data_IF_783960246777
#
_entry.id   IF_783960246777
#
_cell.length_a   1.000
_cell.length_b   1.000
_cell.length_c   1.000
_cell.angle_alpha   90.00
_cell.angle_beta   90.00
_cell.angle_gamma   90.00
#
_symmetry.space_group_name_H-M   'P 1'
#
loop_
_entity.id
_entity.type
_entity.pdbx_description
1 polymer ?
#
# COMPACT_ATOMS: atom_id res chain seq x y z
N UNK A 1 -15.94 -9.76 -4.74
CA UNK A 1 -14.72 -8.68 -4.12
C UNK A 1 -14.96 -8.24 -5.58
N UNK A 2 -13.97 -7.00 -5.99
CA UNK A 2 -14.03 -5.99 -7.02
C UNK A 2 -14.13 -6.70 -8.17
N UNK A 3 -13.22 -7.66 -8.22
CA UNK A 3 -13.09 -8.48 -9.75
C UNK A 3 -14.03 -9.44 -9.72
N UNK A 4 -14.91 -10.15 -9.05
CA UNK A 4 -15.94 -11.02 -9.27
C UNK A 4 -17.52 -10.50 -9.01
N UNK A 5 -17.26 -8.85 -8.36
CA UNK A 5 -18.65 -8.59 -8.19
C UNK A 5 -18.22 -6.86 -8.47
N UNK A 6 -17.84 -6.64 -9.82
CA UNK A 6 -17.68 -5.53 -10.45
C UNK A 6 -18.86 -4.45 -9.91
N UNK A 7 -18.63 -3.36 -9.30
CA UNK A 7 -19.43 -2.48 -9.06
C UNK A 7 -19.42 -1.14 -8.41
N UNK A 8 -20.16 0.20 -8.40
CA UNK A 8 -19.67 1.54 -8.14
C UNK A 8 -19.37 0.79 -6.66
N UNK A 9 -18.47 1.69 -5.81
CA UNK A 9 -17.44 1.06 -4.53
C UNK A 9 -17.15 -0.12 -3.83
N UNK A 10 -17.14 -0.93 -4.75
CA UNK A 10 -16.86 -2.19 -5.06
C UNK A 10 -15.03 -2.35 -4.36
N UNK A 11 -14.40 -1.52 -4.89
CA UNK A 11 -12.69 -1.29 -4.18
C UNK A 11 -12.80 -0.44 -2.86
N UNK A 12 -13.39 0.43 -2.90
CA UNK A 12 -13.97 0.76 -1.47
C UNK A 12 -14.64 -0.27 -0.21
N UNK A 13 -15.46 -1.16 -0.58
CA UNK A 13 -16.26 -2.27 0.41
C UNK A 13 -14.94 -3.09 0.22
N UNK A 14 -14.10 -3.48 -0.52
CA UNK A 14 -12.82 -4.37 -0.47
C UNK A 14 -11.82 -2.95 0.91
N UNK A 15 -11.07 -2.39 0.68
CA UNK A 15 -10.72 -1.80 1.26
C UNK A 15 -10.90 -1.55 2.46
N UNK A 16 -12.04 -1.42 3.03
CA UNK A 16 -12.55 -1.36 4.48
C UNK A 16 -12.29 -2.77 5.02
N UNK A 17 -12.74 -3.51 4.45
CA UNK A 17 -12.01 -5.30 4.67
C UNK A 17 -11.07 -5.52 4.85
N UNK A 18 -9.84 -5.04 3.92
CA UNK A 18 -8.65 -5.56 4.26
C UNK A 18 -7.97 -4.37 5.35
N UNK A 19 -8.79 -3.41 5.59
CA UNK A 19 -7.96 -2.29 6.80
C UNK A 19 -8.32 -3.00 8.37
N UNK A 20 -9.54 -3.79 8.38
CA UNK A 20 -9.99 -4.58 9.35
C UNK A 20 -9.52 -5.76 9.63
N UNK A 21 -9.25 -6.04 8.50
CA UNK A 21 -7.90 -7.65 8.42
C UNK A 21 -6.75 -7.79 8.85
N UNK A 22 -6.18 -6.39 8.45
CA UNK A 22 -4.77 -5.78 8.81
C UNK A 22 -4.79 -5.49 10.24
N UNK A 23 -5.56 -5.10 10.97
CA UNK A 23 -5.41 -5.08 12.46
C UNK A 23 -5.80 -6.06 13.00
N UNK A 24 -6.20 -7.31 12.52
CA UNK A 24 -5.73 -9.07 13.42
C UNK A 24 -4.69 -9.00 13.02
N UNK A 25 -4.02 -9.45 11.60
CA UNK A 25 -2.81 -9.90 10.75
C UNK A 25 -2.19 -9.31 10.00
N UNK A 26 -1.34 -8.35 9.64
CA UNK A 26 -0.89 -7.85 8.43
C UNK A 26 -0.09 -8.81 7.60
N UNK A 27 0.34 -9.99 8.28
CA UNK A 27 1.18 -10.59 7.16
C UNK A 27 0.10 -11.62 6.28
N UNK A 28 -1.38 -11.77 7.06
CA UNK A 28 -2.23 -12.91 5.91
C UNK A 28 -2.76 -11.58 4.64
N UNK A 29 -2.36 -10.47 4.78
CA UNK A 29 -3.08 -9.77 4.03
C UNK A 29 -1.95 -10.19 2.79
N UNK A 30 -0.15 -10.13 2.64
CA UNK A 30 0.01 -10.39 1.56
C UNK A 30 -0.25 -11.25 0.43
N UNK A 31 -0.65 -12.31 0.76
CA UNK A 31 -1.06 -13.13 -0.21
C UNK A 31 -2.94 -12.70 -0.81
N UNK A 32 -3.37 -12.20 -0.01
CA UNK A 32 -4.39 -11.78 -0.45
C UNK A 32 -4.64 -10.24 -1.48
N UNK A 33 -3.77 -9.83 -0.84
CA UNK A 33 -3.35 -8.46 -1.53
C UNK A 33 -2.75 -8.84 -3.20
N UNK A 34 -2.12 -9.76 -3.21
CA UNK A 34 -0.78 -10.60 -3.96
C UNK A 34 -1.96 -11.30 -5.49
N UNK A 35 -3.16 -11.79 -4.33
CA UNK A 35 -3.96 -12.39 -5.24
C UNK A 35 -5.09 -11.50 -6.15
N UNK A 36 -5.24 -10.22 -5.38
CA UNK A 36 -6.11 -9.17 -5.56
C UNK A 36 -5.64 -8.43 -6.55
N UNK A 37 -4.34 -8.12 -6.51
CA UNK A 37 -3.27 -7.33 -7.65
C UNK A 37 -3.57 -7.93 -9.03
N UNK A 38 -2.88 -9.19 -8.59
CA UNK A 38 -2.32 -10.06 -9.95
C UNK A 38 -3.71 -9.76 -11.40
N UNK A 39 -5.14 -9.72 -10.62
CA UNK A 39 -5.75 -10.33 -11.84
C UNK A 39 -5.70 -8.89 -13.04
N UNK A 40 -5.46 -7.81 -12.58
CA UNK A 40 -5.23 -6.94 -13.72
C UNK A 40 -4.18 -6.70 -14.80
N UNK A 41 -3.13 -7.50 -13.94
CA UNK A 41 -1.85 -7.85 -15.03
C UNK A 41 -2.16 -9.03 -15.78
N UNK A 42 -3.09 -10.06 -15.16
CA UNK A 42 -3.03 -11.04 -16.12
C UNK A 42 -3.75 -11.11 -17.47
N UNK A 43 -5.27 -10.13 -17.15
CA UNK A 43 -5.30 -9.73 -18.50
C UNK A 43 -4.36 -8.56 -19.64
N UNK A 44 -3.43 -8.69 -19.72
CA UNK A 44 -2.76 -8.38 -20.46
C UNK A 44 -2.42 -9.61 -21.71
N UNK A 45 -3.00 -10.95 -21.40
CA UNK A 45 -3.01 -11.90 -22.32
C UNK A 45 -4.05 -12.36 -22.03
N UNK A 46 -5.40 -12.85 -22.83
CA UNK A 46 -6.93 -12.99 -22.59
C UNK A 46 -6.63 -14.52 -22.03
N UNK A 47 -5.77 -15.08 -23.04
CA UNK A 47 -5.79 -16.70 -22.65
C UNK A 47 -5.54 -17.31 -22.00
N UNK A 48 -4.10 -16.31 -20.79
CA UNK A 48 -3.97 -17.18 -19.64
C UNK A 48 -4.89 -16.13 -18.72
N UNK A 49 -5.61 -14.99 -18.44
CA UNK A 49 -6.74 -14.98 -18.01
C UNK A 49 -7.87 -15.87 -17.67
N UNK A 50 -8.20 -16.24 -18.64
CA UNK A 50 -9.41 -17.14 -18.98
C UNK A 50 -9.21 -18.33 -18.09
N UNK A 51 -7.99 -18.73 -17.73
CA UNK A 51 -7.85 -19.80 -17.00
C UNK A 51 -7.69 -19.23 -15.47
N UNK A 52 -6.87 -18.15 -15.26
CA UNK A 52 -6.69 -17.97 -13.71
C UNK A 52 -7.37 -17.02 -13.18
N UNK A 53 -7.85 -15.76 -13.82
CA UNK A 53 -8.74 -14.93 -12.91
C UNK A 53 -10.37 -15.47 -12.13
N UNK A 54 -10.96 -16.41 -12.84
CA UNK A 54 -12.04 -17.29 -12.09
C UNK A 54 -11.65 -17.90 -10.95
N UNK A 55 -10.31 -18.68 -11.03
CA UNK A 55 -9.30 -19.27 -9.48
C UNK A 55 -9.45 -17.91 -8.61
N UNK A 56 -8.75 -17.24 -9.19
CA UNK A 56 -8.15 -16.03 -8.17
C UNK A 56 -9.50 -15.19 -7.44
N UNK A 57 -10.36 -15.20 -8.30
CA UNK A 57 -11.90 -14.37 -7.89
C UNK A 57 -12.06 -15.36 -7.36
N UNK A 58 -12.33 -17.08 -6.71
CA UNK A 58 -13.01 -17.93 -6.20
C UNK A 58 -13.20 -17.39 -4.46
N UNK A 59 -13.91 -17.21 -3.84
CA UNK A 59 -14.19 -17.04 -2.32
C UNK A 59 -13.55 -17.99 -1.53
N UNK A 60 -13.49 -19.20 -2.35
CA UNK A 60 -13.03 -20.18 -1.32
C UNK A 60 -11.26 -20.79 -1.14
N UNK A 61 -10.93 -20.55 0.20
CA UNK A 61 -9.44 -20.68 0.17
C UNK A 61 -9.25 -22.37 0.66
N UNK A 62 -8.89 -22.92 -0.29
CA UNK A 62 -8.03 -24.04 -0.46
C UNK A 62 -6.50 -24.54 -0.08
N UNK A 63 -6.11 -25.06 1.23
CA UNK A 63 -5.06 -25.37 0.85
C UNK A 63 -4.26 -26.00 0.63
N UNK A 64 -4.98 -27.32 -0.11
CA UNK A 64 -4.62 -28.60 -0.09
C UNK A 64 -3.24 -28.57 -1.35
N UNK A 65 -2.45 -29.61 -1.20
CA UNK A 65 -0.98 -29.32 -1.95
C UNK A 65 -1.27 -30.23 -3.18
N UNK A 66 -2.03 -29.83 -4.02
CA UNK A 66 -2.62 -29.50 -5.43
C UNK A 66 -2.72 -29.55 -6.85
N UNK A 67 -2.52 -29.51 -7.82
CA UNK A 67 -3.02 -28.81 -9.10
C UNK A 67 -4.10 -27.67 -8.64
N UNK A 68 -3.35 -26.57 -9.52
CA UNK A 68 -4.61 -25.65 -9.31
C UNK A 68 -5.99 -25.94 -9.69
N UNK A 69 -6.15 -26.60 -11.00
CA UNK A 69 -7.46 -27.44 -11.46
C UNK A 69 -8.39 -27.89 -10.57
N UNK A 70 -8.13 -28.62 -9.65
CA UNK A 70 -8.35 -29.69 -8.87
C UNK A 70 -8.77 -28.35 -7.35
N UNK A 71 -8.54 -27.43 -7.43
CA UNK A 71 -8.40 -26.60 -6.08
C UNK A 71 -9.87 -25.50 -6.44
N UNK A 72 -10.58 -25.47 -5.16
CA UNK A 72 -11.83 -24.96 -5.11
C UNK A 72 -11.37 -23.17 -5.53
N UNK A 73 -10.31 -22.96 -5.19
CA UNK A 73 -9.92 -21.52 -4.85
C UNK A 73 -8.37 -21.37 -5.18
N UNK A 74 -7.91 -19.97 -5.85
CA UNK A 74 -6.05 -20.32 -6.11
C UNK A 74 -6.24 -19.22 -5.45
N UNK A 75 -4.61 -18.41 -4.84
CA UNK A 75 -3.91 -17.31 -4.40
C UNK A 75 -2.40 -17.48 -5.52
N UNK A 76 -2.69 -15.95 -5.42
CA UNK A 76 -1.16 -15.24 -6.15
C UNK A 76 -0.27 -14.79 -5.40
N UNK A 77 1.05 -14.89 -5.80
CA UNK A 77 1.88 -14.43 -5.34
C UNK A 77 3.31 -13.63 -6.21
N UNK A 78 4.65 -13.21 -5.92
CA UNK A 78 4.84 -12.77 -7.00
C UNK A 78 6.43 -12.73 -6.78
N UNK A 79 7.53 -13.14 -7.62
CA UNK A 79 8.46 -12.92 -7.44
C UNK A 79 9.39 -12.51 -8.73
N UNK A 80 9.49 -10.87 -8.22
CA UNK A 80 10.56 -9.92 -9.12
C UNK A 80 11.90 -9.50 -8.31
N UNK A 81 12.45 -9.10 -7.08
CA UNK A 81 13.30 -8.95 -6.63
C UNK A 81 14.59 -10.17 -6.38
N UNK A 82 15.48 -9.92 -7.01
CA UNK A 82 16.87 -10.19 -6.73
C UNK A 82 18.32 -10.20 -6.12
N UNK A 83 18.93 -10.51 -6.08
CA UNK A 83 19.97 -10.24 -4.79
C UNK A 83 20.61 -9.24 -5.13
N UNK A 84 20.84 -8.94 -6.39
CA UNK A 84 21.49 -7.74 -6.74
C UNK A 84 20.53 -6.27 -6.62
N UNK A 85 19.21 -6.21 -6.48
CA UNK A 85 18.43 -5.23 -6.71
C UNK A 85 17.06 -6.15 -6.51
N UNK A 86 15.79 -4.83 -6.03
CA UNK A 86 14.62 -5.07 -5.87
C UNK A 86 14.26 -3.73 -6.43
N UNK A 87 14.65 -2.27 -6.47
CA UNK A 87 14.09 -1.33 -7.33
C UNK A 87 14.29 -1.39 -8.84
N UNK A 88 15.80 -1.83 -9.05
CA UNK A 88 16.11 -2.17 -10.43
C UNK A 88 16.08 -3.49 -11.15
N UNK A 89 14.77 -4.10 -11.48
CA UNK A 89 14.16 -4.94 -11.96
C UNK A 89 14.92 -5.30 -13.03
N UNK A 90 15.51 -4.54 -13.84
CA UNK A 90 15.95 -4.24 -14.86
C UNK A 90 17.40 -5.04 -15.18
N UNK A 91 17.65 -5.19 -13.97
CA UNK A 91 19.34 -5.80 -13.81
C UNK A 91 19.37 -7.33 -13.42
N UNK A 92 18.16 -7.69 -13.30
CA UNK A 92 17.67 -9.26 -12.95
C UNK A 92 18.09 -10.13 -14.16
N UNK A 93 18.92 -11.57 -13.53
CA UNK A 93 19.54 -12.52 -14.29
C UNK A 93 19.00 -13.53 -14.55
N UNK A 94 17.83 -13.72 -13.81
CA UNK A 94 16.83 -14.74 -13.66
C UNK A 94 16.56 -14.90 -15.39
N UNK A 95 16.74 -15.84 -16.28
CA UNK A 95 16.75 -16.45 -17.42
C UNK A 95 15.55 -16.52 -18.11
N UNK A 96 14.68 -16.69 -19.47
CA UNK A 96 13.62 -17.81 -19.42
C UNK A 96 13.78 -17.92 -21.13
N UNK A 97 13.95 -19.11 -21.28
CA UNK A 97 13.76 -19.59 -22.91
C UNK A 97 12.89 -20.30 -23.42
N UNK A 98 12.36 -19.67 -24.55
CA UNK A 98 11.26 -20.17 -25.06
C UNK A 98 10.58 -22.32 -25.14
N UNK A 99 10.17 -22.42 -25.20
CA UNK A 99 9.53 -23.48 -24.93
C UNK A 99 8.56 -23.48 -26.53
N UNK A 100 8.81 -24.57 -27.39
CA UNK A 100 7.60 -24.58 -28.65
C UNK A 100 7.63 -23.54 -29.17
N UNK A 101 8.52 -22.21 -29.29
CA UNK A 101 8.27 -21.26 -30.17
C UNK A 101 8.21 -20.10 -29.57
N UNK A 102 7.50 -19.98 -28.20
CA UNK A 102 7.63 -19.32 -27.16
C UNK A 102 6.38 -18.28 -27.76
N UNK A 103 6.26 -17.06 -27.70
CA UNK A 103 5.27 -16.04 -27.89
C UNK A 103 4.55 -15.65 -26.52
N UNK A 104 3.50 -14.87 -26.80
CA UNK A 104 1.98 -13.92 -25.65
C UNK A 104 1.51 -15.43 -25.12
N UNK A 105 1.73 -16.01 -23.77
CA UNK A 105 1.02 -16.82 -23.76
C UNK A 105 1.67 -18.41 -24.01
N UNK A 106 2.55 -17.82 -24.78
CA UNK A 106 3.43 -19.62 -24.73
C UNK A 106 4.42 -19.67 -23.53
N UNK A 107 4.76 -21.13 -23.44
CA UNK A 107 5.61 -21.37 -22.44
C UNK A 107 6.86 -20.99 -22.53
N UNK A 108 7.77 -20.86 -21.44
CA UNK A 108 9.14 -21.01 -21.14
C UNK A 108 9.55 -21.70 -20.35
N UNK A 109 10.72 -22.00 -19.97
CA UNK A 109 11.50 -22.74 -19.30
C UNK A 109 12.58 -21.64 -18.10
N UNK A 110 12.49 -21.10 -16.59
CA UNK A 110 12.70 -20.36 -16.38
C UNK A 110 14.04 -20.72 -15.64
N UNK A 111 15.53 -20.03 -15.23
CA UNK A 111 16.30 -20.57 -14.81
C UNK A 111 16.84 -19.23 -13.99
N UNK A 112 17.40 -19.56 -12.96
CA UNK A 112 17.69 -18.16 -11.61
C UNK A 112 17.16 -18.18 -10.41
N UNK A 113 16.70 -17.22 -9.69
CA UNK A 113 16.26 -17.06 -8.32
C UNK A 113 15.73 -15.95 -8.06
N UNK A 114 14.79 -16.05 -7.10
CA UNK A 114 14.38 -14.63 -6.18
C UNK A 114 14.37 -14.48 -4.60
N UNK A 115 14.78 -13.49 -4.93
CA UNK A 115 15.68 -13.08 -3.64
C UNK A 115 15.04 -12.95 -2.13
N UNK A 116 13.55 -12.32 -2.28
CA UNK A 116 12.63 -12.26 -1.24
C UNK A 116 11.05 -13.02 -1.92
N UNK A 117 10.45 -13.91 -1.56
CA UNK A 117 9.44 -14.68 -2.44
C UNK A 117 8.49 -14.64 -1.47
N UNK A 118 7.85 -14.10 -1.05
CA UNK A 118 6.67 -14.31 -0.45
C UNK A 118 5.42 -14.94 -0.42
N UNK A 119 4.47 -15.83 0.56
CA UNK A 119 3.81 -17.15 0.08
C UNK A 119 4.46 -17.57 -0.55
N UNK A 120 5.35 -18.31 -0.78
CA UNK A 120 5.75 -19.41 -1.28
C UNK A 120 4.57 -20.44 -1.52
N UNK A 121 3.52 -21.11 -0.82
CA UNK A 121 2.61 -21.90 -0.76
C UNK A 121 1.29 -21.29 -1.79
N UNK A 122 1.24 -20.21 -2.54
CA UNK A 122 0.60 -19.78 -3.66
C UNK A 122 0.68 -20.84 -4.47
N UNK A 123 -0.86 -21.10 -5.43
CA UNK A 123 -0.59 -21.54 -6.57
C UNK A 123 -0.10 -21.23 -7.76
N UNK A 124 0.11 -19.82 -7.92
CA UNK A 124 0.98 -19.10 -8.71
C UNK A 124 1.67 -17.89 -8.88
N UNK A 125 2.54 -17.40 -9.52
CA UNK A 125 3.76 -16.79 -9.10
C UNK A 125 3.59 -15.48 -10.71
N UNK A 126 3.20 -14.51 -10.37
CA UNK A 126 3.91 -13.42 -11.75
C UNK A 126 5.39 -13.06 -10.84
N UNK A 127 6.41 -13.86 -12.18
CA UNK A 127 7.75 -13.81 -12.20
C UNK A 127 8.15 -12.45 -13.37
N UNK A 128 9.22 -11.77 -12.73
CA UNK A 128 9.83 -11.55 -13.89
C UNK A 128 11.26 -11.97 -14.12
N UNK A 129 11.53 -12.15 -15.62
CA UNK A 129 13.14 -12.59 -16.12
C UNK A 129 13.05 -12.12 -17.45
N UNK A 130 14.23 -12.36 -17.46
CA UNK A 130 14.88 -12.11 -18.84
C UNK A 130 14.71 -13.06 -20.15
N UNK A 131 13.93 -12.52 -21.24
CA UNK A 131 13.32 -13.05 -22.54
C UNK A 131 14.88 -13.03 -23.20
N UNK A 132 14.76 -13.65 -24.82
CA UNK A 132 15.07 -13.32 -25.77
C UNK A 132 14.68 -11.43 -25.96
N UNK A 133 14.05 -11.04 -26.18
CA UNK A 133 13.19 -9.68 -26.21
C UNK A 133 13.55 -8.63 -25.27
N UNK A 134 14.34 -9.50 -23.87
CA UNK A 134 13.98 -8.34 -22.83
C UNK A 134 13.62 -8.81 -21.88
N UNK A 135 13.65 -8.14 -20.54
CA UNK A 135 12.70 -8.18 -19.12
C UNK A 135 11.25 -8.40 -19.54
N UNK A 136 10.75 -9.41 -18.80
CA UNK A 136 9.16 -9.96 -19.06
C UNK A 136 8.42 -10.51 -18.39
N UNK A 137 7.16 -10.43 -18.24
CA UNK A 137 6.58 -11.11 -16.93
C UNK A 137 6.38 -12.40 -16.87
N UNK A 138 6.16 -13.02 -16.57
CA UNK A 138 5.68 -15.19 -16.64
C UNK A 138 4.77 -15.45 -15.70
N UNK A 139 3.58 -15.80 -15.83
CA UNK A 139 2.88 -16.63 -14.88
C UNK A 139 3.37 -18.12 -14.92
N UNK A 140 3.84 -18.44 -13.73
CA UNK A 140 4.29 -19.60 -13.15
C UNK A 140 3.86 -20.07 -11.95
N UNK A 141 2.86 -21.19 -12.40
CA UNK A 141 2.36 -21.94 -11.99
C UNK A 141 3.19 -22.99 -10.82
N UNK A 142 2.75 -23.30 -9.34
CA UNK A 142 3.60 -24.05 -8.54
C UNK A 142 3.49 -25.96 -9.52
N UNK A 143 2.49 -26.33 -9.86
CA UNK A 143 2.58 -27.50 -10.98
C UNK A 143 2.38 -27.23 -12.39
N UNK A 144 3.11 -27.82 -12.69
CA UNK A 144 3.17 -27.97 -14.34
C UNK A 144 1.65 -28.70 -15.13
N UNK A 145 1.40 -28.13 -16.15
CA UNK A 145 -0.11 -29.17 -17.15
C UNK A 145 -0.26 -30.54 -16.95
N UNK A 146 1.37 -30.88 -16.81
CA UNK A 146 1.15 -32.27 -16.80
C UNK A 146 0.86 -32.84 -15.03
N UNK A 147 0.79 -31.88 -13.93
CA UNK A 147 0.50 -32.55 -12.90
C UNK A 147 1.47 -32.64 -11.33
N UNK A 148 2.77 -32.98 -12.78
CA UNK A 148 3.99 -32.82 -11.94
C UNK A 148 4.50 -31.36 -11.03
N UNK A 149 5.10 -31.60 -10.25
CA UNK A 149 5.63 -29.86 -9.31
C UNK A 149 6.44 -29.24 -10.12
N UNK A 150 6.31 -27.79 -10.24
CA UNK A 150 7.51 -27.01 -10.83
C UNK A 150 8.77 -26.91 -10.25
N UNK A 151 9.57 -26.44 -11.25
CA UNK A 151 10.97 -26.36 -10.70
C UNK A 151 11.34 -25.28 -9.87
N UNK A 152 10.55 -25.29 -8.70
CA UNK A 152 10.83 -24.54 -7.86
C UNK A 152 11.56 -24.87 -6.80
N UNK A 153 12.90 -24.31 -6.46
CA UNK A 153 13.64 -24.84 -4.76
C UNK A 153 13.82 -23.47 -4.35
N UNK A 154 12.60 -24.22 -2.67
CA UNK A 154 12.50 -23.04 -1.65
C UNK A 154 13.69 -23.71 -1.15
N UNK A 155 14.84 -22.53 -1.10
CA UNK A 155 16.46 -22.53 -0.16
C UNK A 155 16.03 -22.14 1.24
N UNK A 156 15.50 -21.06 1.90
CA UNK A 156 15.81 -21.13 2.84
C UNK A 156 14.14 -20.04 2.94
N UNK A 157 13.45 -19.54 4.28
CA UNK A 157 12.69 -18.70 4.91
C UNK A 157 13.81 -17.78 5.89
N UNK A 158 13.01 -16.61 5.34
CA UNK A 158 13.73 -15.01 5.97
C UNK A 158 13.14 -15.10 7.50
N UNK A 159 13.85 -15.12 8.41
CA UNK A 159 14.08 -14.35 9.80
C UNK A 159 13.67 -12.88 9.80
N UNK A 160 12.75 -12.59 9.73
CA UNK A 160 11.79 -11.18 9.27
C UNK A 160 11.69 -10.31 10.77
N UNK A 161 11.94 -9.11 11.00
CA UNK A 161 11.50 -8.64 11.94
C UNK A 161 10.31 -8.30 12.35
N UNK A 162 9.29 -8.03 11.03
CA UNK A 162 7.79 -8.29 11.44
C UNK A 162 7.65 -9.02 10.54
N UNK A 163 6.01 -8.90 10.28
CA UNK A 163 5.41 -9.70 8.98
C UNK A 163 5.61 -11.33 9.46
N UNK A 164 5.90 -12.46 10.35
CA UNK A 164 6.17 -13.10 10.66
C UNK A 164 5.31 -14.32 10.49
N UNK A 165 4.04 -14.43 10.82
CA UNK A 165 2.93 -14.97 9.64
C UNK A 165 2.99 -15.50 8.24
N UNK A 166 3.70 -14.47 7.58
CA UNK A 166 3.74 -14.35 6.44
C UNK A 166 5.13 -15.14 5.79
N UNK A 167 5.16 -16.53 5.51
CA UNK A 167 6.17 -16.89 5.08
C UNK A 167 7.00 -16.33 3.57
N UNK A 168 8.00 -15.68 4.01
CA UNK A 168 9.00 -15.26 2.74
C UNK A 168 10.46 -16.22 2.83
N UNK A 169 10.35 -16.04 1.32
CA UNK A 169 11.91 -17.48 1.34
C UNK A 169 12.36 -16.64 0.04
N UNK A 170 13.65 -17.59 -0.05
CA UNK A 170 14.13 -17.62 -1.33
C UNK A 170 14.00 -19.14 -2.29
N UNK A 171 14.07 -18.84 -3.24
CA UNK A 171 13.45 -19.18 -4.40
C UNK A 171 14.74 -19.25 -5.40
N UNK A 172 15.02 -20.69 -5.82
CA UNK A 172 15.71 -21.11 -7.46
C UNK A 172 14.98 -21.81 -8.21
N UNK A 173 14.98 -21.07 -9.31
CA UNK A 173 14.15 -21.68 -10.48
C UNK A 173 15.29 -22.47 -11.10
N UNK A 174 14.82 -24.12 -11.43
CA UNK A 174 15.28 -24.63 -12.38
C UNK A 174 14.42 -25.28 -13.32
N UNK A 175 14.43 -25.11 -15.02
CA UNK A 175 13.77 -25.44 -15.83
C UNK A 175 12.37 -25.27 -15.39
N UNK A 176 12.03 -24.22 -14.51
CA UNK A 176 10.67 -23.86 -14.33
C UNK A 176 9.98 -23.57 -15.27
N UNK A 177 8.71 -23.82 -15.63
CA UNK A 177 7.79 -23.43 -17.09
C UNK A 177 6.57 -22.57 -16.62
N UNK A 178 6.65 -21.51 -17.06
CA UNK A 178 5.91 -20.23 -16.64
C UNK A 178 5.67 -19.68 -18.61
N UNK A 179 4.45 -19.04 -18.18
CA UNK A 179 3.35 -19.05 -19.67
C UNK A 179 3.88 -16.86 -19.48
N UNK A 180 3.91 -16.51 -20.98
CA UNK A 180 4.61 -15.12 -21.09
C UNK A 180 3.22 -14.52 -21.05
N UNK A 181 3.60 -13.46 -20.25
CA UNK A 181 2.37 -12.47 -19.75
C UNK A 181 2.61 -11.44 -20.52
N UNK A 182 1.97 -11.20 -21.40
CA UNK A 182 1.78 -9.48 -22.60
C UNK A 182 3.36 -9.76 -23.40
N UNK A 183 4.13 -8.84 -24.11
CA UNK A 183 4.95 -8.89 -25.06
C UNK A 183 5.77 -9.42 -24.27
N UNK A 184 7.14 -9.79 -24.91
CA UNK A 184 8.56 -9.89 -24.55
C UNK A 184 9.22 -8.69 -24.38
N UNK A 185 10.30 -7.83 -23.58
CA UNK A 185 10.39 -6.82 -22.94
C UNK A 185 9.85 -5.83 -22.34
N UNK A 186 8.47 -6.44 -22.30
CA UNK A 186 7.26 -5.29 -21.88
C UNK A 186 6.79 -5.87 -20.45
N UNK A 187 7.78 -6.62 -19.91
CA UNK A 187 7.63 -6.94 -18.12
C UNK A 187 6.98 -6.30 -17.31
N UNK A 188 8.09 -4.90 -17.11
CA UNK A 188 7.34 -3.78 -16.59
C UNK A 188 6.08 -3.06 -16.52
N UNK A 189 5.91 -2.97 -17.87
CA UNK A 189 4.54 -2.25 -18.43
C UNK A 189 3.61 -3.49 -18.13
N UNK A 190 3.49 -4.85 -18.35
CA UNK A 190 2.67 -4.84 -18.16
C UNK A 190 1.87 -5.63 -16.61
N UNK A 191 2.77 -5.82 -15.76
CA UNK A 191 2.83 -5.10 -14.49
C UNK A 191 2.33 -4.02 -13.35
N UNK A 192 2.26 -3.07 -14.02
CA UNK A 192 2.15 -1.47 -13.23
C UNK A 192 0.94 -1.52 -12.98
N UNK A 193 -0.08 -2.14 -13.54
CA UNK A 193 -1.22 -2.02 -12.96
C UNK A 193 -1.44 -2.86 -11.19
N UNK A 194 -0.70 -4.34 -11.38
CA UNK A 194 -0.64 -4.85 -10.68
C UNK A 194 0.12 -4.33 -9.26
N UNK A 195 1.35 -3.61 -9.65
CA UNK A 195 1.97 -2.60 -8.63
C UNK A 195 1.00 -1.87 -8.30
N UNK A 196 0.42 -0.97 -8.53
CA UNK A 196 -0.46 0.24 -8.32
C UNK A 196 -1.30 -0.16 -7.14
N UNK A 197 -1.96 -1.46 -7.33
CA UNK A 197 -3.07 -2.12 -6.49
C UNK A 197 -2.61 -2.27 -4.83
N UNK A 198 -0.89 -3.02 -5.20
CA UNK A 198 -0.41 -2.97 -3.71
C UNK A 198 0.22 -1.91 -3.34
N UNK A 199 0.74 -1.39 -3.82
CA UNK A 199 0.62 0.05 -3.45
C UNK A 199 -0.52 0.65 -2.47
N UNK A 200 -1.66 0.42 -3.28
CA UNK A 200 -3.05 0.99 -2.79
C UNK A 200 -3.05 -0.20 -1.33
N UNK A 201 -2.89 -1.36 -1.20
CA UNK A 201 -2.96 -2.26 -0.11
C UNK A 201 -1.89 -1.77 0.77
N UNK A 202 -0.52 -1.12 0.66
CA UNK A 202 0.35 -0.38 1.83
C UNK A 202 -0.09 0.45 2.25
N UNK A 203 -0.92 1.54 1.50
CA UNK A 203 -1.86 2.47 2.20
C UNK A 203 -3.05 1.91 3.06
N UNK A 204 -3.36 1.08 3.04
CA UNK A 204 -4.70 0.27 3.52
C UNK A 204 -4.14 -0.04 4.42
N UNK A 205 -3.26 -0.78 4.37
CA UNK A 205 -2.53 -1.81 5.90
C UNK A 205 -2.04 -1.19 6.72
N UNK A 206 -1.42 0.34 6.30
CA UNK A 206 -1.12 1.57 7.28
C UNK A 206 -1.75 1.92 8.11
N UNK A 207 -2.81 2.33 7.34
CA UNK A 207 -3.99 3.10 7.72
C UNK A 207 -4.78 2.47 8.55
N UNK A 208 -4.98 1.23 8.79
CA UNK A 208 -5.44 -0.29 9.70
C UNK A 208 -4.33 -0.11 10.78
N UNK A 209 -3.34 0.06 10.88
CA UNK A 209 -2.05 0.02 11.72
C UNK A 209 -2.41 0.69 12.76
N UNK A 210 -2.53 2.20 11.74
CA UNK A 210 -2.41 3.31 12.43
C UNK A 210 -4.02 3.09 13.55
N UNK A 211 -5.23 2.90 13.13
CA UNK A 211 -6.12 2.80 13.74
C UNK A 211 -6.22 1.90 14.85
N UNK A 212 -5.33 0.64 14.73
CA UNK A 212 -5.24 -0.23 15.90
C UNK A 212 -4.36 0.42 16.84
N UNK A 213 -3.46 0.56 16.06
CA UNK A 213 -2.74 1.91 17.43
C UNK A 213 -3.38 2.71 18.69
N UNK A 214 -4.12 3.77 17.73
CA UNK A 214 -4.57 4.42 18.73
C UNK A 214 -5.56 4.17 19.29
N UNK A 215 -6.65 3.19 19.13
CA UNK A 215 -7.15 2.33 19.60
C UNK A 215 -6.54 1.77 20.96
N UNK A 216 -5.77 1.14 20.79
CA UNK A 216 -4.96 0.51 22.30
C UNK A 216 -4.46 1.42 23.35
N UNK A 217 -4.15 2.32 22.65
CA UNK A 217 -3.34 3.46 23.64
C UNK A 217 -4.89 4.03 24.06
N UNK A 218 -5.38 5.03 23.73
CA UNK A 218 -6.86 4.91 24.18
C UNK A 218 -7.89 4.48 24.81
N UNK A 219 -7.71 3.13 24.44
CA UNK A 219 -8.27 2.40 25.45
C UNK A 219 -7.25 2.19 26.95
N UNK A 220 -6.17 1.94 26.49
CA UNK A 220 -5.23 1.66 28.12
C UNK A 220 -4.99 2.99 29.00
N UNK A 221 -5.15 4.45 28.52
CA UNK A 221 -4.90 5.28 29.20
C UNK A 221 -6.45 5.57 29.49
N UNK A 222 -7.34 5.14 29.41
CA UNK A 222 -8.95 4.96 29.96
C UNK A 222 -8.62 4.44 31.41
N UNK A 223 -7.93 2.94 31.76
CA UNK A 223 -8.06 2.69 32.38
C UNK A 223 -6.99 2.93 33.33
N UNK A 224 -6.18 3.08 32.75
CA UNK A 224 -4.50 3.39 33.78
C UNK A 224 -4.57 4.45 34.45
N UNK A 225 -4.56 4.21 35.70
CA UNK A 225 -4.12 5.18 36.44
C UNK A 225 -2.74 5.91 37.16
N UNK A 226 -2.48 7.50 36.63
CA UNK A 226 -1.15 7.56 37.41
C UNK A 226 -1.43 9.17 38.25
N UNK A 227 -0.51 9.51 38.92
CA UNK A 227 -0.59 10.44 39.82
C UNK A 227 -2.36 11.04 40.11
N UNK A 228 -2.75 10.10 40.57
CA UNK A 228 -4.39 10.35 41.15
C UNK A 228 -5.43 10.33 40.36
N UNK A 229 -5.09 10.34 39.16
CA UNK A 229 -5.95 10.29 38.06
C UNK A 229 -5.88 9.56 36.74
N UNK A 230 -6.99 8.93 35.96
CA UNK A 230 -7.29 8.23 34.74
C UNK A 230 -5.88 8.75 33.67
N UNK A 231 -4.95 8.31 33.16
CA UNK A 231 -4.41 9.05 31.70
C UNK A 231 -4.53 9.71 31.05
N UNK A 232 -6.12 9.45 30.56
CA UNK A 232 -7.04 9.91 29.48
C UNK A 232 -7.82 11.33 30.41
N UNK A 233 -7.46 11.81 31.39
CA UNK A 233 -7.92 13.02 32.55
C UNK A 233 -6.79 13.78 32.21
N UNK A 234 -5.17 13.17 32.11
CA UNK A 234 -4.16 14.09 32.25
C UNK A 234 -4.02 14.83 30.80
N UNK A 235 -3.79 16.10 31.11
CA UNK A 235 -3.83 17.27 29.54
C UNK A 235 -2.32 16.92 28.66
N UNK A 236 -1.78 17.00 29.04
CA UNK A 236 -0.54 16.04 28.57
C UNK A 236 -0.82 15.10 27.36
N UNK A 237 -1.65 13.92 27.87
CA UNK A 237 -1.72 12.77 27.43
C UNK A 237 -2.70 12.93 26.48
N UNK A 238 -3.83 13.69 26.79
CA UNK A 238 -5.10 13.78 26.38
C UNK A 238 -4.22 14.77 24.95
N UNK A 239 -3.21 15.66 24.56
CA UNK A 239 -2.56 16.15 23.34
C UNK A 239 -1.84 15.11 22.89
N UNK A 240 -1.09 14.01 23.53
CA UNK A 240 -0.53 12.94 22.32
C UNK A 240 -1.59 12.05 21.94
N UNK A 241 -2.53 11.98 22.98
CA UNK A 241 -3.58 10.62 22.26
C UNK A 241 -4.21 11.23 21.02
N UNK A 242 -4.99 12.49 21.04
CA UNK A 242 -5.54 13.12 20.39
C UNK A 242 -4.28 13.42 18.97
N UNK A 243 -3.42 13.66 19.15
CA UNK A 243 -2.28 13.85 17.74
C UNK A 243 -1.97 12.55 17.68
N UNK A 244 -2.26 11.35 17.79
CA UNK A 244 -2.68 10.22 17.26
C UNK A 244 -3.38 9.38 17.03
N UNK A 245 -4.73 10.36 16.86
CA UNK A 245 -6.27 10.26 16.64
C UNK A 245 -6.06 10.70 15.16
N UNK A 246 -5.85 12.70 15.30
CA UNK A 246 -5.75 13.06 14.02
C UNK A 246 -4.91 12.43 12.68
N UNK A 247 -3.95 12.08 13.20
CA UNK A 247 -2.65 10.68 11.88
C UNK A 247 -3.84 9.97 11.71
N UNK A 248 -4.32 9.09 12.54
CA UNK A 248 -5.16 8.26 12.13
C UNK A 248 -6.41 7.95 11.54
N UNK A 249 -6.70 9.47 11.78
CA UNK A 249 -7.96 9.78 10.43
C UNK A 249 -7.60 10.06 9.51
N UNK A 250 -6.77 11.20 9.58
CA UNK A 250 -6.04 11.34 7.93
C UNK A 250 -5.48 10.19 6.95
N UNK A 251 -5.12 9.29 8.42
CA UNK A 251 -4.52 8.07 7.22
C UNK A 251 -5.81 7.09 6.40
N UNK A 252 -6.80 7.36 7.54
CA UNK A 252 -7.78 6.44 6.90
C UNK A 252 -8.63 7.05 6.22
N UNK A 253 -8.93 8.08 6.13
CA UNK A 253 -9.33 9.28 4.92
C UNK A 253 -9.17 9.39 3.51
N UNK A 254 -7.63 9.26 3.57
CA UNK A 254 -6.95 9.50 2.39
C UNK A 254 -7.12 7.87 1.69
N UNK A 255 -7.06 6.96 2.50
CA UNK A 255 -7.21 5.27 2.33
C UNK A 255 -8.18 5.50 1.24
N UNK A 256 -9.18 5.34 2.47
CA UNK A 256 -10.32 5.12 1.49
C UNK A 256 -10.94 6.10 0.27
N UNK A 257 -10.42 7.55 0.33
CA UNK A 257 -10.49 8.46 -0.79
C UNK A 257 -9.62 7.64 -1.77
N UNK A 258 -8.46 6.88 -1.59
CA UNK A 258 -7.96 6.45 -2.65
C UNK A 258 -8.51 5.48 -3.30
N UNK A 259 -9.35 4.35 -2.73
CA UNK A 259 -9.48 3.45 -3.13
C UNK A 259 -10.69 3.59 -3.58
N UNK A 260 -11.28 5.24 -3.73
CA UNK A 260 -12.67 5.26 -4.10
C UNK A 260 -12.16 5.64 -5.95
N UNK A 261 -11.17 6.42 -5.69
CA UNK A 261 -9.96 6.89 -6.66
C UNK A 261 -9.81 5.09 -7.98
N UNK A 262 -9.25 4.57 -7.33
CA UNK A 262 -9.57 3.56 -7.66
C UNK A 262 -10.81 2.66 -8.51
N UNK A 263 -11.58 2.90 -7.53
CA UNK A 263 -13.29 2.48 -8.67
C UNK A 263 -13.53 2.92 -9.77
N UNK A 264 -13.26 4.41 -9.81
CA UNK A 264 -13.57 5.36 -10.90
C UNK A 264 -12.76 5.42 -11.88
N UNK A 265 -11.62 4.92 -11.48
CA UNK A 265 -10.76 4.58 -12.91
C UNK A 265 -11.07 3.39 -13.14
N UNK A 266 -11.91 2.37 -12.87
CA UNK A 266 -11.69 1.46 -13.13
C UNK A 266 -13.12 0.94 -14.02
N UNK A 267 -13.94 2.01 -14.25
CA UNK A 267 -15.45 2.07 -14.75
C UNK A 267 -15.41 1.64 -16.25
N UNK A 268 -16.10 0.34 -16.53
CA UNK A 268 -15.61 -0.82 -17.27
C UNK A 268 -15.96 -0.40 -18.93
N UNK A 269 -16.59 0.71 -18.87
CA UNK A 269 -16.93 1.31 -20.36
C UNK A 269 -16.35 3.02 -21.13
N UNK A 270 -15.21 3.61 -19.47
CA UNK A 270 -15.48 4.86 -20.12
C UNK A 270 -14.00 5.41 -21.07
N UNK A 271 -14.64 6.25 -22.18
CA UNK A 271 -14.01 6.74 -23.42
C UNK A 271 -12.38 7.10 -22.27
N UNK A 272 -11.64 7.70 -22.98
CA UNK A 272 -10.48 8.81 -22.35
C UNK A 272 -10.91 10.14 -22.54
N UNK A 273 -12.23 10.19 -21.88
CA UNK A 273 -12.53 11.43 -21.59
C UNK A 273 -13.77 11.69 -20.42
N UNK A 274 -13.61 12.88 -19.82
CA UNK A 274 -14.35 12.88 -18.64
C UNK A 274 -13.81 12.37 -17.11
N UNK A 275 -14.72 12.14 -16.21
CA UNK A 275 -14.57 12.05 -15.13
C UNK A 275 -13.23 10.67 -15.10
N UNK A 276 -13.82 9.71 -15.41
CA UNK A 276 -12.43 8.48 -15.40
C UNK A 276 -11.24 8.94 -16.01
N UNK A 277 -11.25 9.56 -16.87
CA UNK A 277 -9.62 10.08 -17.19
C UNK A 277 -9.32 10.80 -16.04
N UNK A 278 -9.98 11.84 -15.31
CA UNK A 278 -9.45 12.02 -14.03
C UNK A 278 -9.13 11.55 -12.90
N UNK A 279 -9.77 10.44 -12.86
CA UNK A 279 -9.39 9.40 -11.56
C UNK A 279 -8.17 8.91 -12.01
N UNK A 280 -8.06 8.61 -13.18
CA UNK A 280 -6.71 7.76 -13.89
C UNK A 280 -5.86 8.52 -13.27
N UNK A 281 -5.71 9.97 -14.03
CA UNK A 281 -4.39 11.22 -13.90
C UNK A 281 -4.56 11.19 -11.90
N UNK A 282 -5.59 11.40 -11.42
CA UNK A 282 -5.22 11.42 -9.88
C UNK A 282 -4.65 10.25 -9.15
N UNK A 283 -5.09 9.02 -9.82
CA UNK A 283 -4.46 7.49 -8.95
C UNK A 283 -2.92 7.35 -9.72
N UNK A 284 -2.65 7.95 -10.51
CA UNK A 284 -1.69 7.76 -11.28
C UNK A 284 -0.41 8.45 -10.45
N UNK A 285 -0.58 9.49 -9.45
CA UNK A 285 0.24 10.91 -8.63
C UNK A 285 -0.21 10.46 -7.18
N UNK A 286 -1.75 10.14 -6.75
CA UNK A 286 -1.49 10.50 -5.78
C UNK A 286 -1.59 9.41 -4.86
N UNK A 287 -1.59 7.43 -5.66
CA UNK A 287 -1.00 6.43 -4.75
C UNK A 287 0.41 6.58 -4.72
N UNK A 288 1.29 6.93 -5.29
CA UNK A 288 2.82 7.03 -4.34
C UNK A 288 2.85 8.01 -3.89
N UNK A 289 2.19 9.04 -3.87
CA UNK A 289 2.29 10.49 -2.62
C UNK A 289 1.87 9.69 -1.28
N UNK A 290 0.26 9.44 -1.51
CA UNK A 290 0.02 8.94 0.04
C UNK A 290 0.90 7.27 0.23
N UNK A 291 1.30 6.78 -0.47
CA UNK A 291 1.77 5.72 -0.09
C UNK A 291 3.33 6.13 0.88
N UNK A 292 4.20 7.13 -0.03
CA UNK A 292 5.33 7.80 0.41
C UNK A 292 5.16 8.25 1.94
N UNK A 293 3.80 8.69 1.95
CA UNK A 293 3.89 9.64 3.57
C UNK A 293 3.08 8.36 4.25
N UNK A 294 2.37 7.77 4.10
CA UNK A 294 1.65 7.13 5.29
C UNK A 294 2.36 6.13 5.58
N UNK A 295 3.24 5.19 4.73
CA UNK A 295 4.11 4.39 5.24
C UNK A 295 5.48 4.34 6.03
N UNK A 296 5.67 5.99 5.56
CA UNK A 296 6.75 6.48 5.97
C UNK A 296 6.54 6.96 7.82
N UNK A 297 5.61 7.34 7.97
CA UNK A 297 5.15 8.13 9.44
C UNK A 297 4.54 6.54 10.43
N UNK A 298 4.38 5.84 9.80
CA UNK A 298 4.02 4.46 10.34
C UNK A 298 5.08 3.88 11.86
N UNK A 299 6.01 4.05 11.54
CA UNK A 299 6.92 3.69 13.05
C UNK A 299 6.67 4.56 13.97
N UNK A 300 6.83 5.73 13.80
CA UNK A 300 6.75 6.95 14.60
C UNK A 300 5.36 6.35 15.12
N UNK A 301 4.49 6.37 14.72
CA UNK A 301 3.10 6.81 15.39
C UNK A 301 3.06 5.06 16.24
N UNK A 302 3.59 3.67 15.79
CA UNK A 302 3.47 2.41 16.22
C UNK A 302 4.49 2.72 17.48
N UNK A 303 5.77 3.47 17.36
CA UNK A 303 6.27 3.58 18.89
C UNK A 303 5.83 4.88 19.74
N UNK A 304 4.86 5.89 19.39
CA UNK A 304 4.26 6.83 20.42
C UNK A 304 2.91 5.88 21.11
N UNK A 305 2.22 4.99 20.14
CA UNK A 305 0.93 4.51 20.53
C UNK A 305 2.20 2.83 21.75
N UNK A 306 2.97 2.35 21.40
CA UNK A 306 3.37 1.60 22.42
C UNK A 306 4.31 2.58 23.67
N UNK A 307 4.50 3.33 23.41
CA UNK A 307 5.11 4.74 24.63
C UNK A 307 3.48 4.42 25.59
N UNK A 308 2.18 4.83 25.26
CA UNK A 308 0.91 5.26 25.99
C UNK A 308 0.87 4.05 27.18
N UNK A 309 1.60 2.76 26.78
CA UNK A 309 1.41 1.61 27.85
C UNK A 309 2.75 1.89 28.40
N UNK A 310 3.22 2.56 28.32
CA UNK A 310 4.56 2.33 28.98
C UNK A 310 5.48 1.18 29.28
N UNK A 311 6.09 0.39 30.09
CA UNK A 311 7.04 -0.78 30.16
C UNK A 311 6.28 -1.95 29.31
N UNK A 312 4.65 -2.19 29.59
CA UNK A 312 3.76 -3.14 29.22
C UNK A 312 3.54 -3.22 27.69
N UNK A 313 3.68 -1.74 26.94
CA UNK A 313 3.96 -1.71 25.33
C UNK A 313 5.41 -2.53 24.98
N UNK A 314 6.33 -2.26 25.94
CA UNK A 314 7.77 -2.91 25.62
C UNK A 314 7.90 -4.70 25.84
N UNK A 315 6.86 -5.54 26.15
CA UNK A 315 6.56 -6.81 25.56
C UNK A 315 5.48 -7.11 25.02
N UNK A 316 5.75 -8.64 24.53
CA UNK A 316 5.20 -8.85 23.22
C UNK A 316 3.82 -9.82 23.47
N UNK A 317 3.60 -9.92 24.98
CA UNK A 317 2.56 -10.21 25.22
C UNK A 317 1.29 -8.54 25.26
N UNK A 318 1.89 -7.63 25.12
CA UNK A 318 0.78 -6.25 24.91
C UNK A 318 0.34 -6.25 23.08
N UNK A 319 1.07 -6.92 22.63
CA UNK A 319 0.83 -7.37 20.80
C UNK A 319 1.32 -5.58 20.45
N UNK A 320 1.69 -4.88 21.26
CA UNK A 320 2.16 -3.42 20.41
C UNK A 320 3.91 -3.56 20.11
N UNK A 321 4.67 -4.04 20.33
CA UNK A 321 5.57 -5.07 19.52
C UNK A 321 5.82 -5.22 18.38
N UNK A 322 4.43 -5.93 18.14
CA UNK A 322 4.32 -6.52 16.81
C UNK A 322 3.90 -5.62 15.57
N UNK A 323 2.99 -4.73 16.17
CA UNK A 323 2.58 -3.46 15.44
C UNK A 323 4.19 -2.56 15.55
N UNK A 324 4.99 -2.29 15.83
CA UNK A 324 6.05 -1.59 15.81
C UNK A 324 6.78 -2.38 14.94
N UNK A 325 7.00 -3.80 14.81
CA UNK A 325 7.63 -4.77 13.98
C UNK A 325 7.57 -4.59 12.41
N UNK A 326 6.01 -4.37 11.95
CA UNK A 326 5.26 -5.12 11.34
C UNK A 326 5.65 -3.62 10.52
N UNK A 327 5.28 -2.08 11.21
CA UNK A 327 4.62 -0.88 10.63
C UNK A 327 5.96 -0.36 9.23
N UNK A 328 7.00 -0.63 9.51
CA UNK A 328 8.23 -0.48 8.54
C UNK A 328 8.03 -1.09 7.56
N UNK A 329 7.67 -2.44 7.62
CA UNK A 329 7.31 -2.91 6.13
C UNK A 329 6.36 -2.27 4.70
N UNK A 330 5.34 -1.91 5.12
CA UNK A 330 4.67 -1.23 3.76
C UNK A 330 5.37 -0.10 3.01
N UNK A 331 6.58 0.61 4.41
CA UNK A 331 7.10 1.57 3.12
C UNK A 331 8.00 1.21 2.72
N UNK A 332 9.04 -0.26 3.18
CA UNK A 332 10.17 -0.71 2.71
C UNK A 332 9.73 -1.71 1.01
N UNK A 333 8.25 -2.48 1.17
CA UNK A 333 7.79 -2.99 0.62
C UNK A 333 7.45 -2.39 -1.03
N UNK A 334 7.07 -2.85 -1.82
CA UNK A 334 6.97 -2.52 -3.15
C UNK A 334 7.43 -0.97 -3.78
N UNK A 335 8.72 -0.61 -3.77
CA UNK A 335 9.33 0.74 -3.86
C UNK A 335 9.70 1.53 -2.68
N UNK A 336 10.63 1.67 -2.22
CA UNK A 336 10.77 2.43 -1.09
C UNK A 336 10.72 3.28 -0.73
N UNK A 337 10.96 4.53 0.28
CA UNK A 337 10.54 6.35 -0.14
C UNK A 337 11.24 6.67 -1.05
N UNK A 338 12.26 6.74 -1.53
CA UNK A 338 12.75 7.40 -2.76
C UNK A 338 12.62 6.85 -4.07
N UNK A 339 12.00 5.99 -3.83
CA UNK A 339 11.31 4.98 -5.37
C UNK A 339 9.53 6.00 -5.31
N UNK A 340 9.46 5.76 -4.26
CA UNK A 340 7.87 6.67 -4.33
C UNK A 340 8.43 8.17 -4.72
N UNK A 341 9.01 8.81 -4.39
CA UNK A 341 9.19 10.17 -4.63
C UNK A 341 9.82 10.16 -5.96
N UNK A 342 10.41 9.83 -6.40
CA UNK A 342 11.22 9.87 -7.80
C UNK A 342 9.97 9.04 -8.90
N UNK A 343 8.56 8.70 -8.48
CA UNK A 343 7.65 7.89 -9.24
C UNK A 343 7.16 9.63 -9.26
N UNK A 344 6.77 9.53 -8.32
CA UNK A 344 6.09 11.15 -8.33
C UNK A 344 6.79 12.03 -9.19
N UNK A 345 7.45 12.58 -9.11
CA UNK A 345 8.33 12.91 -10.18
C UNK A 345 8.38 12.63 -11.62
N UNK A 346 8.58 11.55 -11.81
CA UNK A 346 7.96 10.78 -13.43
C UNK A 346 6.85 10.87 -13.64
N UNK A 347 5.75 10.96 -13.03
CA UNK A 347 4.61 11.30 -13.30
C UNK A 347 4.28 12.21 -13.25
N UNK A 348 4.99 13.68 -12.80
CA UNK A 348 5.07 14.65 -13.45
C UNK A 348 5.36 15.17 -14.41
N UNK A 349 6.91 14.75 -15.03
CA UNK A 349 7.19 14.90 -16.11
C UNK A 349 6.11 14.46 -17.03
N UNK A 350 5.73 12.78 -17.25
CA UNK A 350 5.21 12.28 -18.17
C UNK A 350 4.16 12.50 -18.41
N UNK A 351 3.21 12.64 -17.13
CA UNK A 351 1.65 13.18 -17.44
C UNK A 351 1.54 14.68 -16.42
N UNK A 352 2.33 15.31 -17.34
CA UNK A 352 1.68 16.85 -16.39
C UNK A 352 0.73 17.01 -15.95
N UNK A 353 -0.72 17.11 -16.98
CA UNK A 353 -2.02 17.26 -16.27
C UNK A 353 -2.25 16.40 -15.14
N UNK A 354 -1.71 15.28 -14.39
CA UNK A 354 -1.95 14.61 -13.11
C UNK A 354 -1.68 15.36 -12.06
N UNK A 355 -0.86 16.84 -12.30
CA UNK A 355 -0.30 17.76 -11.03
C UNK A 355 -1.87 18.75 -11.10
N UNK A 356 -2.10 18.97 -12.61
CA UNK A 356 -3.15 20.14 -12.58
C UNK A 356 -4.28 19.47 -11.55
N UNK A 357 -4.73 18.52 -12.29
CA UNK A 357 -6.00 17.29 -11.46
C UNK A 357 -5.80 17.17 -9.94
N UNK A 358 -4.28 17.10 -9.29
CA UNK A 358 -4.04 16.84 -8.06
C UNK A 358 -4.52 18.03 -7.64
N UNK A 359 -4.27 19.05 -7.84
CA UNK A 359 -4.30 20.31 -7.30
C UNK A 359 -5.89 20.70 -6.97
N UNK A 360 -6.55 20.39 -8.45
CA UNK A 360 -7.69 20.38 -8.38
C UNK A 360 -8.91 19.85 -7.47
N UNK A 361 -8.61 19.15 -7.36
CA UNK A 361 -8.78 17.92 -6.19
C UNK A 361 -8.60 18.79 -4.73
N UNK A 362 -7.51 18.60 -4.13
CA UNK A 362 -6.83 19.42 -2.71
C UNK A 362 -7.80 20.87 -2.61
N UNK A 363 -7.87 21.59 -3.80
CA UNK A 363 -8.48 22.94 -3.80
C UNK A 363 -10.04 23.05 -3.70
N UNK A 364 -10.50 22.00 -3.53
CA UNK A 364 -12.30 21.95 -3.64
C UNK A 364 -12.19 22.12 -2.04
N UNK A 365 -11.42 22.43 -0.89
CA UNK A 365 -11.28 22.44 0.21
C UNK A 365 -11.10 24.41 0.68
N UNK A 366 -10.63 25.20 -0.82
CA UNK A 366 -10.42 27.00 -0.73
C UNK A 366 -10.93 27.39 0.22
N UNK A 367 -10.54 28.46 0.76
CA UNK A 367 -11.60 29.04 1.71
C UNK A 367 -11.87 28.57 2.54
N UNK A 368 -11.97 27.62 3.50
CA UNK A 368 -12.80 26.73 4.65
C UNK A 368 -11.60 26.97 5.48
N UNK A 369 -10.23 26.52 5.29
CA UNK A 369 -9.06 27.29 6.46
C UNK A 369 -7.70 28.30 5.89
N UNK A 370 -7.39 28.96 6.17
CA UNK A 370 -6.69 29.75 5.35
C UNK A 370 -5.01 29.07 5.72
N UNK A 371 -4.86 28.25 6.62
CA UNK A 371 -3.44 27.63 6.75
C UNK A 371 -3.45 26.53 5.21
N UNK A 372 -4.26 25.73 5.09
CA UNK A 372 -4.59 24.84 4.10
C UNK A 372 -4.37 25.75 2.70
N UNK A 373 -5.00 26.79 2.84
CA UNK A 373 -4.99 27.53 1.43
C UNK A 373 -3.58 27.91 1.40
N UNK A 374 -2.58 28.62 2.17
CA UNK A 374 -1.50 28.83 2.16
C UNK A 374 -0.53 27.98 1.80
N UNK A 375 -0.58 26.81 2.63
CA UNK A 375 0.11 25.59 2.22
C UNK A 375 -0.10 25.10 1.10
N UNK A 376 -0.95 25.29 -0.22
CA UNK A 376 -2.05 24.67 -1.01
C UNK A 376 -1.03 25.33 -1.91
N UNK A 377 -0.72 26.70 -1.97
CA UNK A 377 -0.46 28.20 -2.63
C UNK A 377 1.20 27.59 -2.98
N UNK A 378 1.89 27.40 -1.69
CA UNK A 378 3.46 27.30 -1.00
C UNK A 378 3.71 25.88 -2.11
N UNK A 379 3.30 25.00 -1.93
CA UNK A 379 3.36 23.84 -2.27
C UNK A 379 3.09 23.91 -4.30
N UNK A 380 2.45 24.41 -4.42
CA UNK A 380 2.11 24.83 -5.89
C UNK A 380 3.05 25.79 -5.82
N UNK A 381 3.48 26.76 -5.94
CA UNK A 381 4.73 27.53 -5.69
C UNK A 381 6.05 26.44 -6.04
N UNK A 382 6.42 26.07 -5.06
CA UNK A 382 7.74 25.04 -5.13
C UNK A 382 7.70 23.79 -6.12
N UNK A 383 6.87 23.69 -6.84
CA UNK A 383 6.61 22.52 -7.85
C UNK A 383 7.30 22.99 -8.97
N UNK A 384 6.77 24.67 -8.89
CA UNK A 384 6.83 25.24 -10.50
C UNK A 384 8.69 25.51 -10.59
N UNK A 385 9.49 25.81 -9.69
CA UNK A 385 10.87 26.01 -9.02
C UNK A 385 11.68 24.40 -9.86
N UNK A 386 12.15 24.02 -10.68
CA UNK A 386 13.11 22.95 -11.29
C UNK A 386 13.87 22.65 -10.76
N UNK A 387 14.52 23.72 -10.03
CA UNK A 387 15.78 24.18 -9.15
C UNK A 387 15.87 22.99 -8.21
N UNK A 388 17.05 22.17 -8.17
CA UNK A 388 17.32 20.48 -7.35
C UNK A 388 15.57 19.62 -7.16
N UNK A 389 15.36 19.84 -7.97
CA UNK A 389 13.85 18.83 -7.82
C UNK A 389 14.03 17.52 -7.45
N UNK A 390 14.98 17.35 -7.91
CA UNK A 390 15.32 15.08 -7.21
C UNK A 390 15.49 15.52 -6.19
N UNK A 391 16.68 16.28 -5.40
CA UNK A 391 17.24 16.27 -3.85
C UNK A 391 15.83 16.62 -3.41
N UNK A 392 15.03 17.26 -3.45
CA UNK A 392 14.02 17.45 -3.08
C UNK A 392 12.44 17.48 -2.68
N UNK A 393 13.05 15.82 -3.91
CA UNK A 393 11.50 15.41 -4.07
C UNK A 393 10.91 14.78 -2.77
N UNK A 394 11.61 14.39 -1.62
CA UNK A 394 10.46 14.14 -0.13
C UNK A 394 9.76 15.17 0.47
N UNK A 395 10.66 15.91 0.18
CA UNK A 395 9.40 17.61 0.98
C UNK A 395 8.66 18.02 -0.21
N UNK A 396 8.82 17.96 -1.33
CA UNK A 396 7.53 18.47 -2.12
C UNK A 396 6.46 17.37 -2.37
N UNK A 397 6.55 15.94 -1.81
CA UNK A 397 5.85 14.51 -2.15
C UNK A 397 5.20 14.81 -0.66
N UNK A 398 5.63 15.09 0.45
CA UNK A 398 5.50 15.19 2.13
C UNK A 398 4.26 16.45 1.60
N UNK A 399 4.66 17.46 0.86
CA UNK A 399 3.89 18.48 1.21
C UNK A 399 2.85 18.44 0.36
N UNK A 400 2.45 17.66 -0.81
CA UNK A 400 1.37 17.23 -1.14
C UNK A 400 0.50 16.51 -0.92
N UNK A 401 1.05 15.11 0.25
CA UNK A 401 0.18 14.42 0.98
C UNK A 401 -0.30 15.36 1.73
N UNK A 402 0.43 16.41 2.44
CA UNK A 402 -0.48 17.05 3.65
C UNK A 402 -1.60 17.68 3.12
N UNK A 403 -1.37 18.63 1.61
CA UNK A 403 -1.88 19.02 1.17
C UNK A 403 -3.58 18.62 1.11
N UNK A 404 -3.20 17.24 0.38
CA UNK A 404 -4.83 16.84 0.00
C UNK A 404 -4.92 16.24 1.31
N UNK A 405 -4.01 15.58 2.60
CA UNK A 405 -5.51 14.80 3.41
C UNK A 405 -5.78 16.18 4.34
N UNK A 406 -5.26 17.44 4.03
CA UNK A 406 -6.31 18.82 4.73
C UNK A 406 -6.99 18.72 4.42
N UNK A 407 -6.99 19.26 3.10
CA UNK A 407 -8.65 19.16 2.12
C UNK A 407 -10.07 17.80 2.10
N UNK A 408 -9.10 16.75 2.19
CA UNK A 408 -9.67 15.64 2.48
C UNK A 408 -10.76 15.90 4.11
N UNK A 409 -9.97 16.36 5.20
CA UNK A 409 -10.33 16.44 6.94
C UNK A 409 -11.36 17.47 6.92
N UNK A 410 -10.97 18.71 6.10
CA UNK A 410 -11.92 19.30 5.44
C UNK A 410 -13.54 19.20 5.15
N UNK A 411 -13.01 18.51 4.57
CA UNK A 411 -14.21 18.25 2.97
C UNK A 411 -15.10 17.26 3.48
N UNK A 412 -14.86 16.32 4.59
CA UNK A 412 -15.02 14.92 4.56
C UNK A 412 -15.07 14.37 6.52
N UNK A 413 -13.98 14.99 6.83
CA UNK A 413 -13.53 14.86 8.51
C UNK A 413 -14.45 15.39 9.56
N UNK A 414 -13.82 15.19 11.01
CA UNK A 414 -14.78 16.53 11.71
C UNK A 414 -14.46 17.63 11.89
N UNK A 415 -14.70 18.28 12.48
CA UNK A 415 -14.25 19.89 12.26
C UNK A 415 -13.38 20.38 13.51
N UNK A 416 -13.27 19.66 14.09
CA UNK A 416 -12.11 19.47 15.45
C UNK A 416 -10.76 18.58 14.88
N UNK A 417 -11.09 17.64 14.08
CA UNK A 417 -9.97 16.98 13.65
C UNK A 417 -9.42 18.22 12.26
N UNK A 418 -10.18 18.62 11.64
CA UNK A 418 -9.67 18.97 10.49
C UNK A 418 -8.74 20.29 10.81
N UNK A 419 -9.63 21.48 11.91
CA UNK A 419 -8.60 22.19 12.80
C UNK A 419 -7.55 22.03 13.33
N UNK A 420 -7.45 21.16 13.90
CA UNK A 420 -6.25 20.55 14.49
C UNK A 420 -4.94 19.46 13.70
N UNK A 421 -6.11 19.37 12.64
CA UNK A 421 -4.46 18.66 11.62
C UNK A 421 -4.55 20.15 10.72
N UNK A 422 -5.22 21.32 10.32
CA UNK A 422 -4.30 22.34 10.11
C UNK A 422 -3.11 22.98 10.74
N UNK A 423 -3.81 22.61 12.21
CA UNK A 423 -3.25 24.52 13.21
C UNK A 423 -2.01 23.28 13.51
N UNK A 424 -1.25 21.65 13.14
CA UNK A 424 -0.32 21.25 14.04
C UNK A 424 0.33 20.68 12.55
N UNK A 425 -0.47 20.46 11.50
CA UNK A 425 0.50 20.07 10.14
C UNK A 425 0.79 20.92 9.16
N UNK A 426 0.35 21.88 9.17
CA UNK A 426 0.11 23.22 7.81
C UNK A 426 0.69 24.35 8.78
N UNK A 427 0.41 25.03 9.78
CA UNK A 427 1.16 25.97 9.96
C UNK A 427 2.66 26.00 10.74
N UNK A 428 3.25 27.31 10.74
CA UNK A 428 4.92 27.02 10.36
C UNK A 428 5.44 26.70 11.69
N UNK A 429 4.90 26.52 13.30
CA UNK A 429 4.93 26.41 14.76
C UNK A 429 4.67 24.63 14.93
N UNK A 430 5.68 23.74 14.26
CA UNK A 430 5.09 22.39 14.47
C UNK A 430 6.25 22.00 15.23
N UNK A 431 6.09 20.96 15.98
CA UNK A 431 6.71 20.13 16.68
C UNK A 431 7.08 18.95 16.38
N UNK A 432 8.42 18.38 16.33
CA UNK A 432 8.81 17.14 15.82
C UNK A 432 8.28 15.58 16.61
N UNK A 433 7.80 15.57 17.90
CA UNK A 433 6.87 15.00 18.29
C UNK A 433 6.10 14.87 18.26
N UNK A 434 4.93 13.14 18.80
CA UNK A 434 3.83 14.02 18.98
C UNK A 434 3.31 14.61 20.78
N UNK A 435 2.05 15.02 20.69
CA UNK A 435 1.83 15.46 21.91
C UNK A 435 2.06 17.03 21.93
N UNK A 436 2.53 17.28 20.95
CA UNK A 436 3.03 19.37 20.39
C UNK A 436 1.52 19.81 19.83
N UNK A 437 0.33 19.95 20.21
CA UNK A 437 -0.78 20.30 19.27
C UNK A 437 -0.58 21.35 20.27
N UNK A 438 -1.11 22.64 19.25
CA UNK A 438 -1.10 23.73 19.97
C UNK A 438 -1.97 23.84 20.62
N UNK A 439 -2.34 25.50 22.00
CA UNK A 439 -3.61 25.81 22.36
C UNK A 439 -4.62 25.64 21.21
N UNK A 440 -5.75 25.35 22.02
CA UNK A 440 -7.21 25.56 21.79
C UNK A 440 -7.65 24.64 20.45
N UNK A 441 -6.82 23.12 20.38
CA UNK A 441 -7.53 22.10 19.41
C UNK A 441 -8.36 21.36 21.01
N UNK A 442 -9.65 20.88 20.18
CA UNK A 442 -10.58 20.21 20.97
C UNK A 442 -10.16 19.12 21.13
N UNK A 443 -9.25 18.36 22.42
CA UNK A 443 -8.59 17.05 22.57
C UNK A 443 -9.86 15.81 22.66
N UNK A 444 -10.54 16.84 23.57
CA UNK A 444 -11.77 15.59 24.30
C UNK A 444 -12.46 15.40 23.31
N UNK A 445 -12.81 15.92 21.63
CA UNK A 445 -13.51 15.23 20.79
C UNK A 445 -12.76 14.59 19.86
N UNK A 446 -11.86 15.09 19.15
CA UNK A 446 -10.98 14.06 19.37
C UNK A 446 -10.58 12.54 19.29
N UNK A 447 -10.45 12.52 20.82
CA UNK A 447 -10.00 11.69 21.58
C UNK A 447 -11.50 10.60 21.41
N UNK A 448 -12.52 11.47 21.60
CA UNK A 448 -14.18 10.34 21.84
C UNK A 448 -14.44 9.58 20.59
N UNK A 449 -14.14 10.66 19.81
CA UNK A 449 -14.28 9.72 18.02
C UNK A 449 -12.98 8.47 17.77
N UNK A 450 -12.31 8.42 18.53
CA UNK A 450 -11.12 7.37 18.14
C UNK A 450 -11.33 6.55 19.43
N UNK A 451 -12.18 6.46 20.16
CA UNK A 451 -12.20 5.59 21.44
C UNK A 451 -13.09 4.51 21.05
N UNK A 452 -12.52 3.22 21.41
CA UNK A 452 -13.59 1.90 21.23
C UNK A 452 -14.86 2.47 21.85
N UNK A 453 -15.76 1.51 21.20
CA UNK A 453 -17.02 1.44 22.03
C UNK A 453 -16.72 0.64 23.55
N UNK A 454 -17.56 1.49 24.66
CA UNK A 454 -17.52 0.80 25.66
C UNK A 454 -18.41 -0.54 25.83
#
# INVERSE_FOLDING_TARGET
>A
GPWRDPGPGAHVARAAGFMVMAQADGGICCPIGGTYAAVPALRATPEVASDWEPRLCSPHYDRRLIPAGDKRGSTCAMGMTEKQGGSDVRANTTAARPLDGGGPGGWYALDGHKWFFSAPMCDVFLILAQAPGGLSCFVVPRFRPDGERNGMHLMRLKDKLGNRSNASSELELEAAWGQLLGEEGRGVPTIIEMVNHTRLDCVLGTAGGHRLGVAHAIHHARHRSAFGRLLAEQPLMQNVLADLAIESEAATISAMWLARIYDESHVAFASDEGEAREARLLRRIATPVLKYWLCKRAPWHAVECLECHGGNGYVEESRMPRLLRESPLQSIWEGAGNVQALDVLRAMISRPESVATFFDEAEQARGVDERLDHHIDRIRSELRDAEEFESRARRLVEGMALALQGSLLVRFGDAAVADAFCASRLAEDRGGAFGTLPKGVDTARIIERHAPAA
#
